data_IF_530201452929
#
_entry.id   IF_530201452929
#
_cell.length_a   1.000
_cell.length_b   1.000
_cell.length_c   1.000
_cell.angle_alpha   90.00
_cell.angle_beta   90.00
_cell.angle_gamma   90.00
#
_symmetry.space_group_name_H-M   'P 1'
#
loop_
_entity.id
_entity.type
_entity.pdbx_description
1 polymer ?
#
# COMPACT_ATOMS: atom_id res chain seq x y z
N UNK A 1 -9.64 35.70 21.45
CA UNK A 1 -10.74 34.76 20.22
C UNK A 1 -9.27 33.96 20.04
N UNK A 2 -8.87 32.70 20.49
CA UNK A 2 -7.74 31.89 20.04
C UNK A 2 -8.81 30.62 20.68
N UNK A 3 -9.35 29.62 19.99
CA UNK A 3 -9.21 28.05 20.23
C UNK A 3 -10.23 27.80 18.84
N UNK A 4 -9.96 27.34 17.90
CA UNK A 4 -10.23 26.51 17.12
C UNK A 4 -9.42 25.56 16.63
N UNK A 5 -8.94 24.60 17.40
CA UNK A 5 -7.90 24.13 18.25
C UNK A 5 -8.52 22.76 17.31
N UNK A 6 -8.76 22.65 15.38
CA UNK A 6 -9.34 20.57 15.16
C UNK A 6 -9.28 20.22 16.33
N UNK A 7 -9.85 19.59 16.75
CA UNK A 7 -9.64 18.51 17.85
C UNK A 7 -10.13 17.57 16.74
N UNK A 8 -9.25 16.45 16.75
CA UNK A 8 -9.11 15.48 15.93
C UNK A 8 -9.78 14.47 17.14
N UNK A 9 -11.14 13.62 16.65
CA UNK A 9 -11.84 12.66 16.93
C UNK A 9 -10.99 11.50 16.58
N UNK A 10 -10.05 11.02 17.73
CA UNK A 10 -9.47 10.04 17.21
C UNK A 10 -10.48 8.42 17.42
N UNK A 11 -11.03 8.70 18.73
CA UNK A 11 -11.92 7.19 18.05
C UNK A 11 -12.88 7.23 17.10
N UNK A 12 -13.52 8.06 16.86
CA UNK A 12 -14.55 8.51 15.52
C UNK A 12 -13.38 8.09 14.27
N UNK A 13 -12.36 8.15 14.24
CA UNK A 13 -11.27 8.31 13.18
C UNK A 13 -11.07 6.68 12.96
N UNK A 14 -10.41 5.85 14.05
CA UNK A 14 -10.31 4.36 13.75
C UNK A 14 -11.66 3.88 13.58
N UNK A 15 -12.69 4.11 14.44
CA UNK A 15 -14.15 3.84 13.84
C UNK A 15 -14.17 3.75 12.56
N UNK A 16 -13.85 5.23 11.85
CA UNK A 16 -13.86 5.06 10.03
C UNK A 16 -12.67 3.86 9.67
N UNK A 17 -12.30 4.12 10.24
CA UNK A 17 -10.69 3.35 9.16
C UNK A 17 -10.97 1.72 9.64
N UNK A 18 -11.74 1.14 10.96
CA UNK A 18 -12.10 -0.18 10.86
C UNK A 18 -13.40 -0.42 10.03
N UNK A 19 -14.86 0.66 9.82
CA UNK A 19 -15.63 0.26 9.16
C UNK A 19 -15.23 0.27 8.00
N UNK A 20 -13.79 1.17 7.10
CA UNK A 20 -13.79 0.59 5.71
C UNK A 20 -12.67 -0.39 5.55
N UNK A 21 -11.95 -0.86 6.57
CA UNK A 21 -11.02 -2.30 6.51
C UNK A 21 -12.51 -3.26 6.55
N UNK A 22 -13.37 -3.32 6.73
CA UNK A 22 -14.61 -4.15 6.82
C UNK A 22 -15.12 -4.40 5.92
N UNK A 23 -16.01 -2.91 5.20
CA UNK A 23 -16.66 -2.85 4.74
C UNK A 23 -16.49 -2.43 3.37
N UNK A 24 -15.23 -2.36 2.84
CA UNK A 24 -14.84 -1.97 1.41
C UNK A 24 -13.75 -2.95 1.62
N UNK A 25 -12.49 -2.76 2.13
CA UNK A 25 -10.87 -3.24 1.42
C UNK A 25 -11.03 -5.21 1.76
N UNK A 26 -11.80 -5.04 2.74
CA UNK A 26 -12.74 -7.29 2.79
C UNK A 26 -13.43 -7.41 1.84
N UNK A 27 -13.94 -6.46 1.52
CA UNK A 27 -15.38 -7.16 0.76
C UNK A 27 -14.77 -7.69 -1.05
N UNK A 28 -15.70 -7.90 -1.91
CA UNK A 28 -15.34 -8.44 -3.14
C UNK A 28 -16.16 -6.54 -4.20
N UNK A 29 -15.41 -6.55 -4.81
CA UNK A 29 -16.10 -5.70 -6.16
C UNK A 29 -16.27 -5.84 -7.25
N UNK A 30 -17.46 -5.45 -7.84
CA UNK A 30 -17.25 -6.10 -9.24
C UNK A 30 -16.61 -5.62 -10.12
N UNK A 31 -16.45 -4.42 -9.95
CA UNK A 31 -15.42 -3.70 -10.63
C UNK A 31 -14.02 -3.62 -10.33
N UNK A 32 -13.43 -4.97 -9.57
CA UNK A 32 -12.02 -5.22 -9.41
C UNK A 32 -11.48 -5.79 -10.81
N UNK A 33 -12.11 -6.57 -11.85
CA UNK A 33 -11.83 -6.94 -12.84
C UNK A 33 -10.91 -8.56 -12.67
N UNK A 34 -11.66 -9.13 -11.21
CA UNK A 34 -11.42 -10.63 -10.92
C UNK A 34 -12.35 -10.71 -9.27
N UNK A 35 -12.37 -11.74 -9.21
CA UNK A 35 -13.05 -11.87 -7.98
C UNK A 35 -12.07 -12.07 -7.17
N UNK A 36 -12.89 -12.14 -5.87
CA UNK A 36 -12.79 -11.77 -4.12
C UNK A 36 -12.57 -10.15 -3.82
N UNK A 37 -11.81 -10.07 -2.41
CA UNK A 37 -11.88 -8.67 -1.70
C UNK A 37 -10.91 -7.59 -2.41
N UNK A 38 -11.45 -6.11 -2.43
CA UNK A 38 -10.50 -5.00 -2.97
C UNK A 38 -8.46 -5.14 -2.51
N UNK A 39 -8.73 -5.47 -0.67
CA UNK A 39 -7.40 -6.53 -0.98
C UNK A 39 -7.21 -7.76 -0.26
N UNK A 40 -6.21 -9.03 -0.83
CA UNK A 40 -6.82 -10.00 -0.52
C UNK A 40 -5.94 -10.31 0.87
N UNK A 41 -4.89 -9.66 1.58
CA UNK A 41 -4.20 -9.61 2.34
C UNK A 41 -4.63 -9.11 3.81
N UNK A 42 -5.79 -7.77 3.78
CA UNK A 42 -6.13 -7.47 5.27
C UNK A 42 -6.85 -8.28 5.69
N UNK A 43 -7.87 -9.13 5.51
CA UNK A 43 -7.96 -10.39 6.37
C UNK A 43 -7.40 -11.01 7.02
N UNK A 44 -6.11 -12.15 6.56
CA UNK A 44 -5.69 -12.87 7.02
C UNK A 44 -4.31 -12.24 7.81
N UNK A 45 -4.05 -10.92 7.33
CA UNK A 45 -3.60 -10.07 8.04
C UNK A 45 -3.95 -9.90 9.53
N UNK A 46 -4.75 -9.08 10.31
CA UNK A 46 -6.11 -9.20 10.80
C UNK A 46 -5.50 -10.47 11.79
N UNK A 47 -6.38 -11.76 11.50
CA UNK A 47 -6.69 -13.21 11.95
C UNK A 47 -5.58 -13.43 12.19
N UNK A 48 -4.11 -12.55 11.82
CA UNK A 48 -2.63 -13.35 12.27
C UNK A 48 -2.11 -11.97 12.92
N UNK A 49 -3.10 -10.93 13.74
CA UNK A 49 -2.73 -10.30 14.48
C UNK A 49 -1.56 -9.31 14.17
N UNK A 50 -1.31 -9.27 12.29
CA UNK A 50 0.05 -8.16 11.23
C UNK A 50 -0.54 -7.09 10.53
N UNK A 51 -1.74 -6.83 11.82
CA UNK A 51 -2.09 -5.85 10.51
C UNK A 51 -1.89 -4.91 11.94
N UNK A 52 -1.16 -3.74 12.18
CA UNK A 52 -0.74 -1.89 13.17
C UNK A 52 -1.32 -0.98 12.23
N UNK A 53 -1.91 -0.10 13.24
CA UNK A 53 -2.64 1.37 12.76
C UNK A 53 -1.69 2.57 13.75
N UNK A 54 -1.50 2.75 12.81
CA UNK A 54 -0.47 4.07 13.43
C UNK A 54 -1.07 5.64 12.70
N UNK A 55 -1.64 7.06 14.00
CA UNK A 55 -2.22 7.89 13.80
C UNK A 55 -0.89 9.17 14.06
N UNK A 56 -1.20 9.81 12.52
CA UNK A 56 0.40 10.64 12.44
C UNK A 56 -0.71 12.22 12.36
N UNK A 57 -0.57 13.28 13.10
CA UNK A 57 -1.44 14.50 12.76
C UNK A 57 -0.40 15.65 12.00
N UNK A 58 -1.13 16.11 11.16
CA UNK A 58 -0.05 16.70 9.96
C UNK A 58 -0.06 18.76 10.89
N UNK A 59 -0.93 18.77 11.03
CA UNK A 59 -1.45 19.88 11.65
C UNK A 59 -2.08 21.14 10.76
N UNK A 60 -2.24 22.46 11.18
CA UNK A 60 -3.07 23.28 10.25
C UNK A 60 -2.45 23.77 9.32
N UNK A 61 -1.26 23.61 8.75
CA UNK A 61 0.04 23.80 7.51
C UNK A 61 0.69 22.75 7.21
N UNK A 62 -0.01 21.29 6.72
CA UNK A 62 1.16 20.36 6.10
C UNK A 62 1.69 20.94 5.26
N UNK A 63 3.32 20.06 5.25
CA UNK A 63 3.92 20.96 4.03
C UNK A 63 4.41 19.50 3.63
N UNK A 64 4.79 19.30 1.79
CA UNK A 64 5.72 18.12 1.45
C UNK A 64 6.42 17.55 2.51
N UNK A 65 7.34 18.46 2.93
CA UNK A 65 8.58 17.99 3.79
C UNK A 65 7.92 16.76 4.99
N UNK A 66 7.25 17.34 5.47
CA UNK A 66 6.45 16.62 6.53
C UNK A 66 5.94 15.77 6.52
N UNK A 67 5.15 15.58 4.90
CA UNK A 67 4.30 14.63 4.37
C UNK A 67 5.61 13.29 4.08
N UNK A 68 6.23 13.56 3.39
CA UNK A 68 7.58 12.84 3.21
C UNK A 68 8.29 12.34 4.21
N UNK A 69 8.36 13.20 5.85
CA UNK A 69 8.94 12.83 6.64
C UNK A 69 8.25 11.55 7.51
N UNK A 70 6.64 11.63 7.22
CA UNK A 70 5.60 11.07 8.09
C UNK A 70 5.84 9.51 7.35
N UNK A 71 6.04 9.76 6.33
CA UNK A 71 5.99 8.16 5.32
C UNK A 71 7.21 7.43 5.41
N UNK A 72 8.38 8.29 5.47
CA UNK A 72 9.98 7.35 5.48
C UNK A 72 10.07 7.16 6.85
N UNK A 73 9.75 7.83 7.92
CA UNK A 73 9.71 7.24 9.61
C UNK A 73 8.38 6.08 9.70
N UNK A 74 7.76 6.08 8.88
CA UNK A 74 6.69 4.58 9.05
C UNK A 74 7.25 3.67 7.99
N UNK A 75 8.16 3.68 6.99
CA UNK A 75 9.37 2.68 6.34
C UNK A 75 9.99 2.50 7.42
N UNK A 76 10.69 2.85 8.12
CA UNK A 76 11.35 2.87 9.47
C UNK A 76 10.92 1.50 10.54
N UNK A 77 9.85 2.56 11.27
CA UNK A 77 8.90 1.54 11.70
C UNK A 77 8.28 0.45 11.95
N UNK A 78 8.27 -0.33 10.40
CA UNK A 78 7.84 -1.27 9.84
C UNK A 78 9.14 -2.49 10.33
N UNK A 79 10.33 -1.45 10.50
CA UNK A 79 10.83 -2.74 10.52
C UNK A 79 11.39 -3.20 12.33
N UNK A 80 10.46 -2.32 12.91
CA UNK A 80 10.58 -1.87 14.35
C UNK A 80 9.79 -2.47 14.89
N UNK A 81 8.41 -2.63 14.46
CA UNK A 81 7.18 -2.97 14.93
C UNK A 81 7.66 -4.66 15.62
N UNK A 82 7.24 -5.16 16.82
CA UNK A 82 7.28 -6.22 17.32
C UNK A 82 6.39 -7.26 17.47
N UNK A 83 5.89 -7.34 15.68
CA UNK A 83 5.05 -8.58 15.12
C UNK A 83 5.15 -9.73 15.35
N UNK A 84 3.69 -9.70 15.83
CA UNK A 84 3.64 -11.25 17.11
C UNK A 84 4.26 -12.72 15.40
N UNK A 85 4.94 -13.27 16.32
CA UNK A 85 5.36 -14.59 15.26
C UNK A 85 4.47 -14.89 14.35
N UNK A 86 4.27 -14.52 13.30
CA UNK A 86 3.37 -15.13 12.18
C UNK A 86 3.93 -14.49 10.85
N UNK A 87 3.13 -14.63 9.84
CA UNK A 87 3.82 -15.02 8.66
C UNK A 87 4.33 -13.32 7.86
N UNK A 88 5.68 -13.29 7.62
CA UNK A 88 5.93 -11.88 7.37
C UNK A 88 5.78 -11.09 6.15
N UNK A 89 5.15 -11.87 5.09
CA UNK A 89 4.47 -11.77 4.31
C UNK A 89 2.95 -10.80 4.14
N UNK A 90 2.39 -11.15 5.42
CA UNK A 90 1.01 -10.43 6.17
C UNK A 90 1.21 -9.28 6.77
N UNK A 91 2.24 -8.78 7.61
CA UNK A 91 2.86 -7.78 7.94
C UNK A 91 2.73 -6.14 7.03
N UNK A 92 1.54 -5.56 7.45
CA UNK A 92 0.91 -4.46 7.20
C UNK A 92 1.01 -3.31 8.32
N UNK A 93 1.56 -2.05 7.91
CA UNK A 93 1.44 -0.96 8.94
C UNK A 93 0.67 -0.11 8.10
N UNK A 94 -0.88 0.78 8.59
CA UNK A 94 -1.39 1.75 8.08
C UNK A 94 -0.69 3.02 8.59
N UNK A 95 -0.47 3.77 8.28
CA UNK A 95 -0.52 5.26 8.57
C UNK A 95 -1.78 6.21 8.21
N UNK A 96 -2.37 6.43 9.05
CA UNK A 96 -3.66 7.36 9.47
C UNK A 96 -3.31 8.98 9.88
N UNK A 97 -3.79 9.70 8.49
CA UNK A 97 -3.65 11.44 8.64
C UNK A 97 -4.78 12.04 8.55
N UNK A 98 -5.62 12.13 9.98
CA UNK A 98 -6.91 12.11 9.84
C UNK A 98 -7.22 13.69 10.24
N UNK A 99 -6.15 14.70 10.31
CA UNK A 99 -6.09 16.15 9.85
C UNK A 99 -5.54 16.76 8.59
N UNK A 100 -5.13 15.72 7.70
CA UNK A 100 -4.57 16.24 6.22
C UNK A 100 -6.16 16.62 5.84
N UNK A 101 -6.30 17.85 5.16
CA UNK A 101 -7.54 18.31 4.62
C UNK A 101 -7.30 18.16 3.01
N UNK A 102 -8.82 18.08 2.75
CA UNK A 102 -9.24 17.77 1.28
C UNK A 102 -8.15 18.43 0.02
N UNK A 103 -8.05 20.16 0.87
CA UNK A 103 -7.50 20.64 -0.77
C UNK A 103 -5.69 20.03 -0.42
N UNK A 104 -5.08 19.65 0.67
CA UNK A 104 -3.57 18.83 0.65
C UNK A 104 -3.36 17.22 -0.06
N UNK A 105 -4.37 16.97 -0.11
CA UNK A 105 -4.72 15.46 -0.55
C UNK A 105 -3.28 15.31 -1.45
N UNK A 106 -2.90 16.40 -2.11
CA UNK A 106 -2.32 16.22 -3.84
C UNK A 106 -0.76 15.59 -2.88
N UNK A 107 -0.47 16.17 -1.68
CA UNK A 107 1.08 16.11 -0.36
C UNK A 107 1.37 14.68 -0.68
N UNK A 108 0.09 13.77 -0.16
CA UNK A 108 0.37 12.41 -0.25
C UNK A 108 0.48 11.60 -1.42
N UNK A 109 -0.02 11.69 -2.48
CA UNK A 109 0.12 11.64 -3.97
C UNK A 109 1.78 11.64 -3.97
N UNK A 110 2.06 13.19 -4.20
CA UNK A 110 3.53 13.02 -4.03
C UNK A 110 4.43 12.27 -3.03
N UNK A 111 4.42 12.58 -2.17
CA UNK A 111 4.99 11.41 -0.81
C UNK A 111 5.33 10.14 -1.17
N UNK A 112 3.82 9.43 -2.00
CA UNK A 112 3.75 7.93 -2.33
C UNK A 112 4.93 8.00 -3.67
N UNK A 113 4.64 8.61 -4.66
CA UNK A 113 5.28 9.11 -5.94
C UNK A 113 6.77 9.10 -5.75
N UNK A 114 7.08 9.85 -4.83
CA UNK A 114 8.59 10.10 -4.34
C UNK A 114 9.58 9.14 -3.51
N UNK A 115 8.99 8.29 -2.34
CA UNK A 115 9.47 7.37 -1.58
C UNK A 115 8.66 5.83 -2.20
N UNK A 116 8.28 5.44 -3.03
CA UNK A 116 7.95 4.23 -3.68
C UNK A 116 9.34 3.91 -4.27
N UNK A 117 10.12 5.12 -4.82
CA UNK A 117 11.64 3.85 -5.19
C UNK A 117 12.50 3.36 -4.08
N UNK A 118 12.42 4.41 -2.55
CA UNK A 118 12.62 3.65 -1.46
C UNK A 118 12.47 2.48 -1.04
N UNK A 119 10.86 2.48 -0.55
CA UNK A 119 10.08 1.45 -0.56
C UNK A 119 10.67 -0.05 -1.26
N UNK A 120 10.54 0.04 -2.42
CA UNK A 120 11.21 -1.06 -3.46
C UNK A 120 11.81 -1.59 -2.92
N UNK A 121 12.73 -0.90 -3.27
CA UNK A 121 14.11 -1.04 -2.57
C UNK A 121 14.50 -1.56 -1.37
N UNK A 122 13.69 -1.09 -0.37
CA UNK A 122 13.47 -2.23 1.04
C UNK A 122 12.98 -3.58 1.27
N UNK A 123 11.76 -3.46 -0.06
CA UNK A 123 11.34 -4.73 -0.09
C UNK A 123 9.76 -4.77 -0.16
N UNK A 124 9.53 -3.47 0.29
CA UNK A 124 8.08 -2.85 0.65
C UNK A 124 7.39 -2.57 -0.29
N UNK A 125 5.91 -2.47 -0.25
CA UNK A 125 4.80 -1.90 -1.10
C UNK A 125 4.53 -0.34 -0.24
N UNK A 126 4.28 0.70 -0.91
CA UNK A 126 3.67 2.01 -0.50
C UNK A 126 2.59 1.94 -1.20
N UNK A 127 1.30 2.15 -0.51
CA UNK A 127 -0.08 2.65 -1.07
C UNK A 127 -0.87 3.76 -0.53
N UNK A 128 -1.65 4.49 -1.30
CA UNK A 128 -2.13 5.69 -0.55
C UNK A 128 -3.15 5.25 -0.82
N UNK A 129 -4.28 6.31 0.10
CA UNK A 129 -5.63 5.66 -0.04
C UNK A 129 -6.01 7.26 0.66
N UNK A 130 -7.20 8.11 0.24
CA UNK A 130 -8.19 9.06 0.55
C UNK A 130 -9.04 9.05 -0.65
N UNK A 131 -10.13 10.13 -0.04
CA UNK A 131 -11.31 9.85 -0.91
C UNK A 131 -11.13 10.46 -2.23
N UNK A 132 -10.24 11.22 -2.94
CA UNK A 132 -9.96 11.29 -3.83
C UNK A 132 -9.08 10.70 -4.67
N UNK A 133 -8.79 9.56 -4.10
CA UNK A 133 -7.26 9.17 -5.04
C UNK A 133 -7.66 8.25 -6.35
N UNK A 134 -6.76 8.67 -6.94
CA UNK A 134 -7.17 8.31 -8.81
C UNK A 134 -6.15 7.29 -9.27
N UNK A 135 -5.61 6.29 -8.27
CA UNK A 135 -4.75 5.00 -8.31
C UNK A 135 -6.04 3.79 -8.65
N UNK A 136 -5.75 3.22 -9.70
CA UNK A 136 -6.73 2.55 -10.63
C UNK A 136 -6.29 0.69 -10.04
N UNK A 137 -7.41 0.04 -10.00
CA UNK A 137 -7.32 -1.17 -10.03
C UNK A 137 -6.12 -1.83 -10.84
N UNK A 138 -5.37 -2.98 -10.67
CA UNK A 138 -4.22 -3.33 -11.48
C UNK A 138 -5.31 -4.28 -12.90
N UNK A 139 -6.33 -4.87 -12.82
CA UNK A 139 -6.87 -5.46 -13.91
C UNK A 139 -8.56 -4.82 -14.27
N UNK A 140 -8.39 -3.65 -13.79
CA UNK A 140 -9.34 -2.76 -14.12
C UNK A 140 -8.92 -0.86 -14.06
N UNK A 141 -8.52 -0.73 -15.02
CA UNK A 141 -8.48 0.73 -15.42
C UNK A 141 -8.86 1.73 -15.03
N UNK A 142 -10.58 1.74 -15.23
CA UNK A 142 -11.80 2.40 -15.14
C UNK A 142 -11.96 2.46 -13.87
N UNK A 143 -11.77 1.72 -12.56
CA UNK A 143 -11.96 1.56 -11.16
C UNK A 143 -10.95 2.35 -10.45
N UNK A 144 -11.17 3.31 -9.76
CA UNK A 144 -10.58 4.02 -8.72
C UNK A 144 -10.44 3.15 -7.48
N UNK A 145 -9.64 2.38 -7.34
CA UNK A 145 -9.61 1.19 -5.97
C UNK A 145 -9.28 1.90 -4.54
N UNK A 146 -8.27 2.88 -4.82
CA UNK A 146 -7.72 3.24 -3.53
C UNK A 146 -8.74 4.67 -2.80
N UNK A 147 -9.64 4.78 -2.58
CA UNK A 147 -11.06 5.56 -1.60
C UNK A 147 -10.61 4.93 -0.29
N UNK A 148 -10.63 6.07 0.64
CA UNK A 148 -10.85 5.68 1.71
C UNK A 148 -11.35 7.02 2.36
N UNK A 149 -12.11 6.97 3.57
CA UNK A 149 -13.09 8.07 4.35
C UNK A 149 -12.05 8.61 5.04
N UNK A 150 -10.45 8.37 5.58
CA UNK A 150 -9.51 9.34 5.93
C UNK A 150 -8.33 8.61 5.27
N UNK A 151 -7.32 10.26 4.66
CA UNK A 151 -6.25 9.98 3.75
C UNK A 151 -5.47 9.05 4.73
N UNK A 152 -4.48 8.26 4.18
CA UNK A 152 -3.99 7.49 4.78
C UNK A 152 -2.27 6.83 4.06
N UNK A 153 -1.65 6.29 4.35
CA UNK A 153 -0.68 5.14 3.62
C UNK A 153 -0.63 3.74 3.94
N UNK A 154 -0.76 2.82 3.32
CA UNK A 154 -0.02 1.33 3.37
C UNK A 154 1.23 1.00 3.15
N UNK A 155 1.68 0.54 4.19
CA UNK A 155 2.83 0.11 3.61
C UNK A 155 3.22 -1.73 4.07
N UNK A 156 3.76 -2.40 3.25
CA UNK A 156 3.33 -3.91 3.61
C UNK A 156 4.77 -4.57 3.15
N UNK A 157 4.83 -5.74 3.26
CA UNK A 157 5.82 -6.41 2.54
C UNK A 157 5.42 -6.97 1.08
N UNK A 158 6.67 -6.69 0.70
CA UNK A 158 6.13 -7.22 -0.93
C UNK A 158 6.02 -8.50 -1.63
N UNK A 159 4.94 -8.76 -2.36
CA UNK A 159 4.50 -10.05 -2.36
C UNK A 159 4.46 -10.35 -3.72
N UNK A 160 4.21 -11.63 -4.06
CA UNK A 160 4.65 -12.34 -5.33
C UNK A 160 3.33 -11.37 -6.65
N UNK A 161 2.33 -11.13 -6.21
CA UNK A 161 1.44 -9.92 -7.29
C UNK A 161 2.05 -8.59 -7.58
N UNK A 162 2.70 -8.51 -6.72
CA UNK A 162 3.60 -6.54 -7.16
C UNK A 162 4.06 -6.33 -8.56
N UNK A 163 4.43 -7.47 -9.03
CA UNK A 163 4.78 -7.48 -10.53
C UNK A 163 4.04 -6.79 -11.50
N UNK A 164 2.51 -6.90 -11.03
CA UNK A 164 1.82 -5.80 -11.78
C UNK A 164 2.06 -4.72 -11.51
N UNK A 165 2.64 -4.21 -9.92
CA UNK A 165 2.62 -2.68 -9.97
C UNK A 165 4.41 -2.29 -10.56
N UNK A 166 4.84 -3.20 -10.35
CA UNK A 166 6.56 -3.05 -10.28
C UNK A 166 7.40 -3.14 -12.42
N UNK A 167 6.30 -3.82 -13.07
CA UNK A 167 7.18 -4.28 -13.99
C UNK A 167 7.38 -3.07 -14.60
N UNK A 168 7.10 -2.22 -14.75
CA UNK A 168 7.19 -1.55 -16.12
C UNK A 168 9.10 -0.31 -15.66
N UNK A 169 9.08 -0.28 -14.34
CA UNK A 169 10.35 0.02 -14.46
C UNK A 169 11.67 -0.87 -14.09
N UNK A 170 12.74 -0.32 -14.45
CA UNK A 170 13.30 -1.45 -14.49
C UNK A 170 14.53 -1.69 -13.34
N UNK A 171 14.38 -0.59 -12.06
CA UNK A 171 14.96 -0.91 -11.20
C UNK A 171 14.15 -0.93 -10.05
N UNK A 172 12.72 -1.32 -10.43
CA UNK A 172 11.92 -1.61 -9.80
C UNK A 172 11.64 -3.19 -9.65
N UNK A 173 11.72 -3.54 -11.13
CA UNK A 173 11.96 -4.80 -11.36
C UNK A 173 12.62 -5.83 -11.15
N UNK A 174 13.80 -5.17 -11.11
CA UNK A 174 15.12 -6.04 -10.63
C UNK A 174 15.21 -6.19 -9.23
N UNK A 175 14.42 -5.55 -8.24
CA UNK A 175 14.11 -6.17 -7.05
C UNK A 175 13.10 -6.74 -6.50
N UNK A 176 11.89 -6.74 -7.71
CA UNK A 176 11.00 -7.80 -7.49
C UNK A 176 11.78 -9.08 -8.09
N UNK A 177 12.38 -9.11 -9.28
CA UNK A 177 13.20 -10.49 -10.18
C UNK A 177 13.99 -11.10 -8.54
N UNK A 178 15.02 -10.35 -8.33
CA UNK A 178 15.81 -10.78 -7.72
C UNK A 178 15.15 -11.51 -6.25
N UNK A 179 14.05 -11.00 -5.99
CA UNK A 179 12.97 -11.47 -4.62
C UNK A 179 12.16 -12.97 -5.16
N UNK A 180 11.62 -12.47 -6.05
CA UNK A 180 10.67 -13.50 -6.74
C UNK A 180 10.51 -14.50 -7.66
N UNK A 181 11.88 -13.85 -8.03
CA UNK A 181 11.96 -15.02 -9.74
C UNK A 181 12.52 -16.26 -9.62
N UNK A 182 12.75 -17.03 -8.35
CA UNK A 182 12.33 -18.03 -8.29
C UNK A 182 11.55 -19.31 -8.33
N UNK A 183 10.49 -18.26 -7.91
CA UNK A 183 8.95 -18.87 -8.23
C UNK A 183 8.73 -18.96 -9.11
N UNK A 184 9.16 -17.98 -10.42
CA UNK A 184 9.03 -17.82 -11.49
C UNK A 184 9.51 -19.41 -12.79
N UNK A 185 10.73 -19.46 -12.32
CA UNK A 185 11.23 -20.73 -12.58
C UNK A 185 11.18 -21.82 -12.14
N UNK A 186 10.52 -22.06 -10.83
CA UNK A 186 10.74 -23.55 -9.98
C UNK A 186 9.06 -23.90 -9.44
N UNK A 187 8.30 -23.08 -10.21
CA UNK A 187 6.86 -23.03 -9.43
C UNK A 187 5.95 -25.15 -10.30
N UNK A 188 5.95 -25.83 -9.06
CA UNK A 188 5.19 -26.96 -9.17
C UNK A 188 3.67 -27.09 -9.34
N UNK A 189 3.26 -25.89 -8.46
CA UNK A 189 1.98 -25.65 -8.63
C UNK A 189 1.52 -24.33 -9.61
N UNK A 190 2.14 -23.72 -10.53
CA UNK A 190 2.13 -22.76 -11.46
C UNK A 190 2.30 -21.75 -10.67
N UNK A 191 2.68 -20.03 -11.25
CA UNK A 191 2.38 -18.98 -10.94
C UNK A 191 0.91 -18.23 -11.22
N UNK A 192 0.48 -17.72 -11.44
CA UNK A 192 -0.93 -17.14 -12.00
C UNK A 192 -0.54 -16.65 -13.46
N UNK A 193 -1.26 -17.26 -14.23
CA UNK A 193 -0.76 -16.72 -15.57
C UNK A 193 -0.64 -15.27 -16.10
N UNK A 194 -1.75 -14.66 -15.15
CA UNK A 194 -1.39 -13.13 -15.93
C UNK A 194 0.67 -12.43 -15.25
N UNK A 195 0.58 -12.99 -13.81
CA UNK A 195 1.48 -12.63 -13.50
C UNK A 195 2.87 -13.34 -14.03
N UNK A 196 2.81 -14.64 -14.54
CA UNK A 196 3.67 -14.68 -15.01
C UNK A 196 4.34 -14.35 -16.60
N UNK A 197 2.73 -14.08 -17.15
CA UNK A 197 2.75 -13.21 -18.50
C UNK A 197 3.68 -12.03 -18.10
N UNK A 198 2.94 -10.94 -17.07
CA UNK A 198 3.58 -9.89 -17.20
C UNK A 198 5.18 -9.97 -16.66
N UNK A 199 5.77 -10.96 -15.81
CA UNK A 199 7.02 -11.26 -15.27
C UNK A 199 7.88 -11.35 -16.45
N UNK A 200 7.51 -12.26 -17.28
CA UNK A 200 8.48 -12.76 -18.75
C UNK A 200 8.50 -11.91 -19.59
N UNK A 201 7.27 -10.97 -19.99
CA UNK A 201 7.51 -9.98 -20.44
C UNK A 201 8.60 -8.50 -19.83
N UNK A 202 8.53 -8.32 -18.60
CA UNK A 202 9.52 -7.40 -18.15
C UNK A 202 10.71 -7.64 -17.95
N UNK A 203 11.09 -9.10 -18.19
CA UNK A 203 12.11 -9.47 -18.24
C UNK A 203 13.11 -9.96 -19.58
N UNK A 204 12.13 -9.61 -20.46
CA UNK A 204 12.56 -9.48 -21.82
C UNK A 204 12.71 -8.18 -22.24
N UNK A 205 12.21 -7.20 -21.73
CA UNK A 205 12.23 -5.81 -21.68
C UNK A 205 13.25 -5.43 -21.35
N UNK A 206 13.37 -5.41 -20.49
CA UNK A 206 14.47 -4.84 -19.34
C UNK A 206 16.10 -5.88 -19.25
N UNK A 207 15.82 -6.96 -20.05
CA UNK A 207 17.39 -7.81 -20.48
C UNK A 207 18.10 -8.43 -18.77
N UNK A 208 16.74 -8.84 -18.03
CA UNK A 208 17.11 -10.25 -17.02
C UNK A 208 16.97 -11.21 -17.41
N UNK A 209 18.25 -11.97 -18.09
CA UNK A 209 17.65 -13.14 -18.35
C UNK A 209 17.49 -13.62 -17.13
N UNK A 210 16.68 -14.66 -16.67
CA UNK A 210 16.33 -15.67 -15.70
C UNK A 210 16.66 -16.40 -15.10
#
# INVERSE_FOLDING_TARGET
>A
MLTDVLSVDLDKTLEAVEGWLSGYIRQPHSELGRSGPVCPFVAPAQDADALEIRVRLVGLTPSQALIDEIVRCGLDEFSEVGWKAGNPNLRSLLLVLPDLPPEHLHLLDAAHSALKPESVRRGLMLGQFHEKCREKAARNPAFEVSWAPVPMVAIRSMAIHDVLFLADRRDWFEEYARRFGIRYRNSAHGVDPLLTKVYEHASAVHGLRG
#
